data_IF_411961121236
#
_entry.id   IF_411961121236
#
_cell.length_a   1.000
_cell.length_b   1.000
_cell.length_c   1.000
_cell.angle_alpha   90.00
_cell.angle_beta   90.00
_cell.angle_gamma   90.00
#
_symmetry.space_group_name_H-M   'P 1'
#
loop_
_entity.id
_entity.type
_entity.pdbx_description
1 polymer ?
#
# COMPACT_ATOMS: atom_id res chain seq x y z
N UNK A 1 -3.95 -22.24 9.83
CA UNK A 1 -4.25 -22.21 8.45
C UNK A 1 -3.48 -20.36 8.23
N UNK A 2 -2.90 -20.44 6.61
CA UNK A 2 -2.65 -19.02 7.02
C UNK A 2 -3.63 -18.72 5.86
N UNK A 3 -4.55 -17.85 5.86
CA UNK A 3 -5.41 -17.29 5.25
C UNK A 3 -5.53 -15.88 5.31
N UNK A 4 -6.39 -14.86 4.36
CA UNK A 4 -6.24 -13.40 4.31
C UNK A 4 -5.61 -12.63 6.24
N UNK A 5 -5.30 -11.90 6.16
CA UNK A 5 -5.06 -10.97 7.68
C UNK A 5 -5.38 -9.59 7.19
N UNK A 6 -5.97 -8.82 7.98
CA UNK A 6 -6.65 -7.65 7.96
C UNK A 6 -5.09 -6.88 8.24
N UNK A 7 -4.75 -5.95 7.40
CA UNK A 7 -3.51 -5.09 7.38
C UNK A 7 -3.61 -3.25 7.46
N UNK A 8 -2.80 -2.65 7.87
CA UNK A 8 -2.89 -1.24 7.57
C UNK A 8 -1.75 -1.23 6.86
N UNK A 9 -2.07 -0.53 5.88
CA UNK A 9 -1.45 0.13 4.62
C UNK A 9 -0.57 1.58 4.36
N UNK A 10 0.06 1.95 3.49
CA UNK A 10 0.54 3.14 3.34
C UNK A 10 1.04 2.88 2.41
N UNK A 11 0.89 4.38 1.59
CA UNK A 11 1.71 4.52 0.18
C UNK A 11 2.35 5.95 0.75
N UNK A 12 3.44 5.89 0.33
CA UNK A 12 4.46 7.62 0.16
C UNK A 12 5.87 7.45 -0.15
N UNK A 13 6.13 7.91 -1.05
CA UNK A 13 7.74 8.18 -1.47
C UNK A 13 7.69 7.14 -2.21
N UNK A 14 7.51 6.48 -3.11
CA UNK A 14 8.00 4.97 -3.96
C UNK A 14 7.83 4.24 -3.41
N UNK A 15 7.27 4.44 -1.56
CA UNK A 15 7.20 3.13 -0.67
C UNK A 15 5.84 2.93 0.14
N UNK A 16 5.86 1.13 0.19
CA UNK A 16 4.40 0.85 0.47
C UNK A 16 5.02 0.29 1.71
N UNK A 17 4.47 0.72 3.08
CA UNK A 17 4.39 0.95 4.49
C UNK A 17 3.32 -0.29 5.05
N UNK A 18 3.46 -1.20 5.83
CA UNK A 18 2.13 -1.75 7.08
C UNK A 18 2.23 -1.93 8.24
N UNK A 19 1.38 -2.36 8.60
CA UNK A 19 1.05 -2.55 10.16
C UNK A 19 0.08 -3.54 10.29
N UNK A 20 0.40 -3.80 11.63
CA UNK A 20 -0.84 -4.95 12.20
C UNK A 20 -2.34 -4.27 12.23
N UNK A 21 -2.23 -3.15 13.23
CA UNK A 21 -3.16 -2.09 13.18
C UNK A 21 -3.14 -0.71 12.63
N UNK A 22 -4.62 0.35 12.32
CA UNK A 22 -4.39 1.41 11.98
C UNK A 22 -3.99 2.30 13.29
N UNK A 23 -4.10 1.36 14.63
CA UNK A 23 -4.01 2.36 15.80
C UNK A 23 -2.24 2.16 16.01
N UNK A 24 -1.82 1.17 15.67
CA UNK A 24 -0.33 1.13 15.45
C UNK A 24 0.54 2.24 14.41
N UNK A 25 0.11 2.23 13.48
CA UNK A 25 0.49 3.46 12.29
C UNK A 25 0.20 4.99 13.32
N UNK A 26 -1.18 5.34 13.51
CA UNK A 26 -1.41 6.27 14.50
C UNK A 26 -0.87 6.68 15.35
N UNK A 27 -0.30 5.56 16.29
CA UNK A 27 1.10 5.86 17.63
C UNK A 27 2.35 6.16 17.19
N UNK A 28 2.46 5.96 16.06
CA UNK A 28 3.88 6.56 15.35
C UNK A 28 4.95 5.18 15.25
N UNK A 29 4.10 4.03 15.86
CA UNK A 29 4.80 3.00 15.64
C UNK A 29 5.31 2.42 14.46
N UNK A 30 6.96 2.08 14.29
CA UNK A 30 7.53 1.65 12.97
C UNK A 30 6.63 0.53 12.26
N UNK A 31 6.89 1.24 10.61
CA UNK A 31 5.71 -0.30 9.96
C UNK A 31 6.54 -1.37 10.39
N UNK A 32 5.80 -2.93 10.43
CA UNK A 32 6.21 -3.98 10.60
C UNK A 32 7.23 -4.47 9.36
N UNK A 33 6.70 -3.94 7.78
CA UNK A 33 7.46 -3.81 6.73
C UNK A 33 7.52 -2.10 5.97
N UNK A 34 8.80 -1.87 5.11
CA UNK A 34 8.77 -1.39 4.36
C UNK A 34 9.12 -1.83 3.22
N UNK A 35 8.31 -1.66 1.93
CA UNK A 35 8.50 -2.13 0.82
C UNK A 35 8.66 -1.57 -0.26
N UNK A 36 10.12 -1.09 -0.89
CA UNK A 36 10.54 -0.26 -1.75
C UNK A 36 9.62 -0.46 -3.26
N UNK A 37 9.21 0.05 -4.15
CA UNK A 37 8.37 -0.09 -5.16
C UNK A 37 8.92 0.22 -6.73
N UNK A 38 10.46 0.51 -6.31
CA UNK A 38 11.10 0.07 -7.78
C UNK A 38 10.89 -0.92 -8.65
N UNK A 39 10.50 -0.72 -10.00
CA UNK A 39 10.26 -2.29 -10.94
C UNK A 39 9.11 -2.95 -10.16
N UNK A 40 8.31 -2.11 -9.81
CA UNK A 40 6.94 -2.96 -9.55
C UNK A 40 6.15 -3.29 -10.62
N UNK A 41 5.67 -4.59 -10.25
CA UNK A 41 4.70 -4.70 -11.16
C UNK A 41 3.76 -5.24 -10.43
N UNK A 42 2.31 -4.45 -11.05
CA UNK A 42 0.87 -4.47 -10.50
C UNK A 42 0.04 -4.97 -11.62
N UNK A 43 -1.14 -6.09 -11.12
CA UNK A 43 -1.80 -6.89 -12.11
C UNK A 43 -3.28 -7.25 -11.14
N UNK A 44 -4.21 -6.63 -11.68
CA UNK A 44 -5.50 -7.44 -11.05
C UNK A 44 -5.19 -8.82 -11.30
N UNK A 45 -5.58 -9.75 -10.27
CA UNK A 45 -6.03 -11.37 -10.45
C UNK A 45 -6.28 -11.77 -11.43
N UNK A 46 -7.08 -12.77 -12.29
CA UNK A 46 -7.69 -13.37 -13.38
C UNK A 46 -8.88 -13.94 -12.80
N UNK A 47 -10.13 -13.40 -12.35
CA UNK A 47 -11.43 -14.13 -12.22
C UNK A 47 -11.91 -13.55 -10.29
N UNK A 48 -11.19 -12.44 -10.30
CA UNK A 48 -11.30 -11.53 -9.36
C UNK A 48 -11.55 -9.86 -9.51
N UNK A 49 -12.81 -9.15 -8.82
CA UNK A 49 -12.82 -7.78 -9.18
C UNK A 49 -11.96 -6.91 -8.41
N UNK A 50 -11.55 -7.80 -6.84
CA UNK A 50 -11.10 -6.58 -5.55
C UNK A 50 -9.76 -7.45 -5.67
N UNK A 51 -9.56 -8.59 -6.30
CA UNK A 51 -7.62 -9.12 -5.59
C UNK A 51 -7.05 -8.43 -6.83
N UNK A 52 -5.69 -8.24 -6.20
CA UNK A 52 -4.70 -7.91 -7.40
C UNK A 52 -3.29 -8.21 -6.32
N UNK A 53 -2.37 -8.36 -6.92
CA UNK A 53 -1.27 -9.20 -6.86
C UNK A 53 0.27 -7.78 -7.27
N UNK A 54 1.21 -7.48 -6.41
CA UNK A 54 2.46 -6.87 -7.03
C UNK A 54 3.22 -7.45 -6.51
N UNK A 55 4.10 -7.50 -7.24
CA UNK A 55 5.51 -7.95 -7.01
C UNK A 55 6.75 -6.46 -7.66
N UNK A 56 8.31 -6.63 -6.80
CA UNK A 56 8.79 -5.72 -7.19
C UNK A 56 10.21 -6.06 -7.25
N UNK A 57 10.94 -5.37 -7.99
CA UNK A 57 12.63 -6.33 -8.40
C UNK A 57 13.64 -6.41 -6.99
N UNK A 58 13.21 -5.82 -6.10
CA UNK A 58 14.12 -5.73 -4.42
C UNK A 58 13.48 -6.50 -3.73
N UNK A 59 12.15 -6.60 -3.97
CA UNK A 59 11.71 -7.91 -2.97
C UNK A 59 11.64 -9.04 -3.29
N UNK A 60 13.13 -9.85 -3.64
CA UNK A 60 13.54 -11.23 -4.21
C UNK A 60 12.15 -12.08 -4.69
N UNK A 61 11.91 -11.57 -5.91
CA UNK A 61 10.35 -12.29 -6.28
C UNK A 61 9.64 -12.73 -5.63
N UNK A 62 9.22 -11.80 -4.46
CA UNK A 62 8.04 -12.21 -3.48
C UNK A 62 6.94 -10.78 -4.11
N UNK A 63 5.73 -11.80 -4.20
CA UNK A 63 4.31 -11.58 -4.87
C UNK A 63 3.86 -11.59 -3.70
N UNK A 64 3.41 -10.10 -3.25
CA UNK A 64 2.50 -9.67 -2.42
C UNK A 64 0.96 -9.38 -2.55
N UNK A 65 -0.31 -10.31 -2.40
CA UNK A 65 -1.82 -10.76 -2.68
C UNK A 65 -2.05 -9.39 -1.55
N UNK A 66 -3.03 -9.10 -2.63
CA UNK A 66 -4.06 -7.71 -1.81
C UNK A 66 -5.22 -7.91 -2.41
N UNK A 67 -6.28 -7.67 -1.28
CA UNK A 67 -7.95 -7.66 -1.63
C UNK A 67 -8.08 -6.34 -1.60
N UNK A 68 -8.91 -5.48 -1.94
CA UNK A 68 -9.43 -4.17 -2.07
C UNK A 68 -10.90 -3.92 -1.41
N UNK A 69 -11.45 -5.46 -1.12
CA UNK A 69 -12.65 -5.35 -0.17
C UNK A 69 -12.24 -5.45 1.09
N UNK A 70 -10.91 -4.79 2.26
CA UNK A 70 -10.75 -4.94 3.25
C UNK A 70 -11.81 -3.87 3.91
N UNK A 71 -12.89 -3.28 3.42
CA UNK A 71 -13.55 -2.18 4.23
C UNK A 71 -14.37 -2.99 4.78
N UNK A 72 -15.25 -4.29 4.28
CA UNK A 72 -16.14 -4.73 5.34
C UNK A 72 -15.48 -5.65 6.40
N UNK A 73 -14.21 -6.07 6.41
CA UNK A 73 -13.19 -6.44 7.43
C UNK A 73 -13.15 -5.80 8.39
N UNK A 74 -12.71 -4.50 8.45
CA UNK A 74 -12.37 -3.62 8.90
C UNK A 74 -13.41 -2.85 9.95
N UNK A 75 -14.49 -2.67 9.44
CA UNK A 75 -15.74 -2.92 10.04
C UNK A 75 -15.99 -3.92 11.24
N UNK A 76 -16.51 -4.73 10.64
CA UNK A 76 -16.25 -6.57 11.82
C UNK A 76 -14.96 -6.40 12.48
N UNK A 77 -13.90 -5.86 12.25
CA UNK A 77 -12.74 -5.82 13.10
C UNK A 77 -12.81 -4.56 14.02
N UNK A 78 -13.57 -3.81 14.38
CA UNK A 78 -13.88 -2.70 14.76
C UNK A 78 -12.74 -1.65 14.71
N UNK A 79 -12.49 -1.74 13.63
CA UNK A 79 -11.45 -0.38 13.02
C UNK A 79 -11.75 1.27 13.08
N UNK A 80 -13.44 1.22 13.26
CA UNK A 80 -13.54 2.23 13.16
C UNK A 80 -13.62 3.53 11.89
N UNK A 81 -14.96 3.45 11.41
CA UNK A 81 -15.18 4.16 9.61
C UNK A 81 -14.64 5.57 9.91
N UNK A 82 -14.63 6.24 10.53
CA UNK A 82 -14.53 7.82 11.22
C UNK A 82 -13.08 7.82 10.77
N UNK A 83 -11.75 7.07 10.87
CA UNK A 83 -10.33 7.31 10.68
C UNK A 83 -10.44 6.88 9.14
N UNK A 84 -11.13 5.98 8.57
CA UNK A 84 -10.89 5.19 7.34
C UNK A 84 -12.01 5.63 6.59
N UNK A 85 -12.84 6.36 6.16
CA UNK A 85 -13.82 6.77 5.20
C UNK A 85 -13.52 7.28 4.15
N UNK A 86 -11.58 8.07 4.23
CA UNK A 86 -11.07 7.97 2.74
C UNK A 86 -10.34 7.12 1.88
N UNK A 87 -10.76 6.21 2.89
CA UNK A 87 -9.28 5.20 2.37
C UNK A 87 -9.87 4.22 1.86
N UNK A 88 -10.85 3.45 2.32
CA UNK A 88 -11.43 2.39 2.52
C UNK A 88 -12.56 1.78 1.34
N UNK A 89 -12.65 2.59 0.28
CA UNK A 89 -13.65 2.63 -0.49
C UNK A 89 -12.96 2.64 -1.90
N UNK A 90 -11.53 2.07 -2.31
CA UNK A 90 -10.89 2.32 -2.76
C UNK A 90 -11.19 0.56 -3.61
N UNK A 91 -11.66 0.60 -4.99
CA UNK A 91 -11.47 -0.32 -5.60
C UNK A 91 -10.24 -1.08 -6.06
N UNK A 92 -9.76 -2.68 -6.87
CA UNK A 92 -9.17 -2.78 -6.66
C UNK A 92 -8.00 -1.77 -8.60
N UNK A 93 -8.97 -1.35 -9.04
CA UNK A 93 -8.39 -0.65 -10.02
C UNK A 93 -8.14 0.48 -9.53
N UNK A 94 -8.26 1.40 -8.55
CA UNK A 94 -7.88 2.49 -8.10
C UNK A 94 -6.61 2.48 -7.01
N UNK A 95 -7.02 1.54 -6.27
CA UNK A 95 -5.15 0.53 -5.94
C UNK A 95 -4.22 0.89 -6.78
N UNK A 96 -4.21 0.00 -7.51
CA UNK A 96 -3.62 -0.46 -8.91
C UNK A 96 -2.60 0.93 -9.50
N UNK A 97 -4.27 1.56 -9.73
CA UNK A 97 -3.57 2.86 -10.73
C UNK A 97 -2.66 4.07 -9.59
N UNK A 98 -2.71 4.44 -8.48
CA UNK A 98 -1.92 4.56 -7.42
C UNK A 98 -0.59 3.78 -7.40
N UNK A 99 -0.58 2.91 -7.39
CA UNK A 99 0.56 2.04 -7.16
C UNK A 99 1.65 2.61 -8.13
N UNK A 100 1.03 2.67 -9.03
CA UNK A 100 1.60 2.26 -10.62
C UNK A 100 1.81 4.53 -10.69
N UNK A 101 1.31 5.09 -10.17
CA UNK A 101 1.73 6.47 -10.08
C UNK A 101 2.67 7.23 -8.74
N UNK A 102 2.35 6.11 -7.64
CA UNK A 102 3.82 6.29 -6.84
C UNK A 102 5.31 6.00 -7.40
N UNK A 103 4.65 5.08 -8.35
CA UNK A 103 6.22 4.69 -8.99
C UNK A 103 6.93 5.77 -10.34
N UNK A 104 5.92 6.80 -11.09
CA UNK A 104 6.37 7.25 -11.82
C UNK A 104 6.88 8.38 -11.30
N UNK A 105 6.56 8.70 -9.91
CA UNK A 105 6.25 9.71 -9.66
C UNK A 105 8.22 9.71 -8.78
N UNK A 106 8.21 8.45 -8.25
CA UNK A 106 9.29 8.08 -7.16
C UNK A 106 10.56 8.04 -8.56
N UNK A 107 10.47 7.55 -9.87
CA UNK A 107 11.37 7.22 -10.87
C UNK A 107 11.75 8.97 -11.03
N UNK A 108 10.66 10.12 -11.39
CA UNK A 108 11.01 10.97 -11.90
C UNK A 108 11.73 12.04 -10.74
N UNK A 109 11.59 12.01 -9.27
CA UNK A 109 12.17 12.22 -8.25
C UNK A 109 13.74 11.65 -8.59
N UNK A 110 14.47 10.62 -8.91
CA UNK A 110 15.53 10.20 -8.68
C UNK A 110 16.29 10.76 -9.71
N UNK A 111 15.69 10.95 -10.87
CA UNK A 111 16.37 11.39 -11.93
C UNK A 111 16.79 13.27 -11.39
N UNK A 112 15.96 13.94 -11.00
CA UNK A 112 16.17 15.05 -10.63
C UNK A 112 17.15 15.02 -9.25
N UNK A 113 16.92 14.28 -8.40
CA UNK A 113 17.99 14.32 -7.05
C UNK A 113 18.96 13.73 -7.50
N UNK A 114 19.76 14.18 -9.02
CA UNK A 114 20.93 14.00 -8.78
C UNK A 114 21.57 15.06 -8.75
N UNK A 115 21.32 15.99 -8.01
CA UNK A 115 21.86 17.48 -7.68
C UNK A 115 20.66 17.59 -5.98
N UNK A 116 21.05 17.67 -5.00
CA UNK A 116 20.80 17.87 -3.86
C UNK A 116 19.69 17.23 -3.27
N UNK A 117 20.47 16.84 -1.81
CA UNK A 117 19.43 15.66 -1.36
C UNK A 117 18.35 16.80 -0.33
N UNK A 118 17.06 16.87 -0.56
CA UNK A 118 16.25 17.28 0.66
C UNK A 118 14.59 17.46 0.02
N UNK A 119 14.01 16.12 -0.35
CA UNK A 119 12.89 16.17 -0.66
C UNK A 119 11.93 15.61 0.91
N UNK A 120 10.93 16.81 0.90
CA UNK A 120 10.12 16.99 2.11
C UNK A 120 9.03 16.05 1.91
N UNK A 121 8.63 15.29 2.48
CA UNK A 121 7.58 14.49 2.77
C UNK A 121 6.03 14.82 2.67
N UNK A 122 5.90 15.91 1.64
CA UNK A 122 4.60 16.76 1.56
C UNK A 122 3.50 15.57 1.44
N UNK A 123 3.45 14.48 0.94
CA UNK A 123 2.22 13.29 0.09
C UNK A 123 2.02 11.95 0.29
N UNK A 124 1.83 11.96 1.49
CA UNK A 124 1.49 10.81 2.30
C UNK A 124 -0.18 10.54 1.29
N UNK A 125 0.03 9.27 0.70
CA UNK A 125 -1.18 8.82 0.59
C UNK A 125 -1.68 7.52 1.69
N UNK A 126 -2.58 7.84 3.08
CA UNK A 126 -2.76 6.91 3.33
C UNK A 126 -4.11 5.60 2.83
N UNK A 127 -3.61 4.17 2.96
CA UNK A 127 -4.21 3.40 2.09
C UNK A 127 -4.39 2.47 2.69
N UNK A 128 -5.34 1.86 3.43
CA UNK A 128 -5.94 0.35 3.54
C UNK A 128 -6.03 -0.69 2.95
N UNK A 129 -5.76 -2.18 3.05
CA UNK A 129 -5.70 -3.60 2.05
C UNK A 129 -5.23 -4.81 2.87
N UNK A 130 -6.11 -5.98 2.58
CA UNK A 130 -5.62 -6.83 3.06
C UNK A 130 -4.71 -7.70 2.42
N UNK A 131 -3.79 -8.34 3.27
CA UNK A 131 -2.38 -8.91 2.40
C UNK A 131 -2.42 -10.79 3.27
N UNK A 132 -1.68 -11.77 2.43
CA UNK A 132 -1.11 -13.10 2.67
C UNK A 132 -0.24 -12.97 3.24
#
# INVERSE_FOLDING_TARGET
>A
MRGWQLRRFELCNGQLFWWETPAQAASGMKPNRVQDLIGMKVRQDVGSSSTFSLSTTIGEDKVYELDAIAAQFAAAAGWGVAQVGRSLTLDAATWIKALEQECIFHRQLRLETSGDPKADCGRSLLREALAT
#
